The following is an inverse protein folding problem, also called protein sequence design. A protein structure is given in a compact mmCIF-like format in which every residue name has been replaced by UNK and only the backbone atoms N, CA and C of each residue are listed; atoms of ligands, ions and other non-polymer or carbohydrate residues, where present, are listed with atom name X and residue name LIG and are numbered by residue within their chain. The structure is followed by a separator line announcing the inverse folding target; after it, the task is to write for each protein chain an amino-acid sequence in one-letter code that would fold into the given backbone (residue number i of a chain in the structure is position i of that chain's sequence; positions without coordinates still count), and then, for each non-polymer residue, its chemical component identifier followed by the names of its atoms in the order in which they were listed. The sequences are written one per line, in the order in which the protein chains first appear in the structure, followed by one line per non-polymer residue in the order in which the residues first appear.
data_IF_705458884795
#
_entry.id   IF_705458884795
#
_cell.length_a   1.000
_cell.length_b   1.000
_cell.length_c   1.000
_cell.angle_alpha   90.00
_cell.angle_beta   90.00
_cell.angle_gamma   90.00
#
_symmetry.space_group_name_H-M   'P 1'
#
loop_
_entity.id
_entity.type
_entity.pdbx_description
1 polymer ?
#
# COMPACT_ATOMS: atom_id res chain seq x y z
N UNK A 1 56.51 4.72 16.89
CA UNK A 1 55.25 4.86 16.92
C UNK A 1 54.90 5.30 15.12
N UNK A 2 54.10 4.08 15.06
CA UNK A 2 53.82 3.69 13.72
C UNK A 2 51.74 3.36 14.26
N UNK A 3 51.13 4.35 13.80
CA UNK A 3 49.41 4.68 14.07
C UNK A 3 49.16 3.61 13.39
N UNK A 4 48.17 2.37 13.96
CA UNK A 4 47.14 1.78 13.73
C UNK A 4 46.40 1.94 12.76
N UNK A 5 45.86 1.57 11.75
CA UNK A 5 44.48 2.06 11.11
C UNK A 5 43.45 1.05 11.53
N UNK A 6 42.63 0.68 12.32
CA UNK A 6 41.32 0.07 12.30
C UNK A 6 40.65 0.10 11.50
N UNK A 7 40.42 -0.89 10.76
CA UNK A 7 39.59 -0.99 9.36
C UNK A 7 38.08 -0.98 9.95
N UNK A 8 37.66 0.19 10.14
CA UNK A 8 35.76 -0.57 10.86
C UNK A 8 34.92 -1.12 9.64
N UNK A 9 35.16 -1.97 9.40
CA UNK A 9 34.05 -3.01 8.74
C UNK A 9 32.66 -2.55 8.98
N UNK A 10 32.54 -1.50 8.55
CA UNK A 10 30.80 -1.30 8.20
C UNK A 10 30.17 -2.23 7.48
N UNK A 11 29.53 -2.82 8.41
CA UNK A 11 28.37 -4.07 7.74
C UNK A 11 27.71 -3.31 7.32
N UNK A 12 27.74 -3.23 5.83
CA UNK A 12 26.85 -3.38 5.31
C UNK A 12 25.45 -4.45 5.19
N UNK A 13 24.43 -3.88 5.96
CA UNK A 13 23.13 -4.62 6.52
C UNK A 13 22.58 -5.27 5.18
N UNK A 14 22.85 -5.88 4.34
CA UNK A 14 22.04 -6.53 3.21
C UNK A 14 20.70 -6.51 3.38
N UNK A 15 20.03 -5.81 2.98
CA UNK A 15 18.44 -5.64 3.10
C UNK A 15 18.05 -7.18 2.78
N UNK A 16 17.81 -8.42 3.64
CA UNK A 16 17.58 -9.38 3.11
C UNK A 16 16.50 -9.39 1.84
N UNK A 17 16.72 -10.53 0.73
CA UNK A 17 15.78 -10.22 -0.10
C UNK A 17 14.76 -11.16 0.32
N UNK A 18 13.97 -10.19 0.32
CA UNK A 18 12.23 -10.56 0.71
C UNK A 18 11.55 -11.06 0.26
N UNK A 19 11.55 -11.92 -1.30
CA UNK A 19 11.78 -12.80 -2.08
C UNK A 19 11.70 -14.33 -1.47
N UNK A 20 12.56 -14.26 -0.64
CA UNK A 20 12.82 -15.81 0.06
C UNK A 20 11.84 -16.29 1.13
N UNK A 21 11.24 -15.17 1.35
CA UNK A 21 10.33 -15.16 2.76
C UNK A 21 8.99 -15.02 2.35
N UNK A 22 8.49 -14.61 0.78
CA UNK A 22 7.11 -14.56 0.94
C UNK A 22 6.74 -16.69 0.78
N UNK A 23 5.41 -15.84 1.39
CA UNK A 23 4.38 -17.24 1.50
C UNK A 23 3.73 -17.68 0.64
N UNK A 24 2.54 -18.60 0.95
CA UNK A 24 1.99 -18.87 -0.33
C UNK A 24 0.77 -18.15 -1.11
N UNK A 25 0.97 -18.07 -2.54
CA UNK A 25 0.06 -17.70 -3.27
C UNK A 25 -1.58 -17.75 -2.95
N UNK A 26 -2.01 -16.48 -2.44
CA UNK A 26 -3.28 -16.81 -1.82
C UNK A 26 -4.20 -16.22 -2.87
N UNK A 27 -4.17 -14.82 -3.91
CA UNK A 27 -5.27 -14.49 -4.92
C UNK A 27 -4.83 -13.43 -5.80
N UNK A 28 -4.82 -13.36 -7.29
CA UNK A 28 -5.05 -12.89 -8.18
C UNK A 28 -6.01 -11.74 -8.30
N UNK A 29 -5.74 -10.47 -8.34
CA UNK A 29 -6.66 -9.80 -9.12
C UNK A 29 -6.55 -8.84 -10.11
N UNK A 30 -6.93 -9.08 -11.18
CA UNK A 30 -6.41 -8.47 -12.63
C UNK A 30 -7.73 -7.25 -12.08
N UNK A 31 -7.25 -5.41 -12.16
CA UNK A 31 -7.68 -4.96 -12.14
C UNK A 31 -7.74 -4.38 -13.45
N UNK A 32 -9.36 -3.42 -14.25
CA UNK A 32 -9.50 -2.59 -15.24
C UNK A 32 -9.76 -1.04 -14.58
N UNK A 33 -9.46 -0.41 -15.46
CA UNK A 33 -10.09 1.14 -15.31
C UNK A 33 -10.99 1.18 -15.07
N UNK A 34 -11.83 1.87 -14.79
CA UNK A 34 -13.37 2.22 -14.42
C UNK A 34 -13.46 2.99 -15.24
N UNK A 35 -15.05 3.04 -16.11
CA UNK A 35 -15.82 3.78 -17.30
C UNK A 35 -15.74 5.50 -16.72
N UNK A 36 -15.77 6.74 -17.71
CA UNK A 36 -15.86 7.54 -16.80
C UNK A 36 -17.35 7.89 -16.74
N UNK A 37 -17.56 8.46 -15.57
CA UNK A 37 -18.62 8.64 -14.53
C UNK A 37 -19.15 7.38 -13.15
N UNK A 38 -18.02 6.34 -13.40
CA UNK A 38 -18.29 5.64 -12.31
C UNK A 38 -17.44 6.36 -10.73
N UNK A 39 -17.69 5.75 -9.81
CA UNK A 39 -17.16 6.55 -8.10
C UNK A 39 -15.85 6.17 -8.52
N UNK A 40 -15.70 4.48 -8.91
CA UNK A 40 -13.57 4.02 -8.44
C UNK A 40 -13.20 4.34 -9.96
N UNK A 41 -11.80 4.24 -9.49
CA UNK A 41 -11.10 4.73 -10.49
C UNK A 41 -10.11 3.43 -11.22
N UNK A 42 -10.40 2.30 -10.62
CA UNK A 42 -10.40 1.17 -10.58
C UNK A 42 -11.25 0.19 -10.23
N UNK A 43 -11.54 -1.40 -10.75
CA UNK A 43 -11.87 -2.38 -10.17
C UNK A 43 -11.71 -3.30 -10.64
N UNK A 44 -11.61 -4.88 -9.87
CA UNK A 44 -11.90 -5.71 -10.60
C UNK A 44 -11.91 -6.69 -9.10
N UNK A 45 -11.83 -8.47 -9.69
CA UNK A 45 -12.45 -9.43 -8.83
C UNK A 45 -11.06 -10.18 -8.95
N UNK A 46 -11.69 -11.57 -8.05
CA UNK A 46 -10.90 -13.24 -8.29
C UNK A 46 -11.56 -13.62 -9.42
N UNK A 47 -11.34 -14.36 -10.37
CA UNK A 47 -12.49 -14.87 -11.57
C UNK A 47 -13.44 -16.04 -10.48
N UNK A 48 -13.96 -16.39 -11.72
CA UNK A 48 -15.02 -17.10 -11.31
C UNK A 48 -14.80 -18.54 -11.08
N UNK A 49 -14.93 -18.96 -9.25
CA UNK A 49 -14.76 -20.11 -8.86
C UNK A 49 -13.42 -19.29 -7.62
N UNK A 50 -12.90 -18.47 -7.84
CA UNK A 50 -11.86 -18.07 -6.74
C UNK A 50 -10.46 -18.79 -6.57
N UNK A 51 -9.93 -18.81 -5.49
CA UNK A 51 -8.83 -19.29 -5.31
C UNK A 51 -8.62 -20.15 -3.90
N UNK A 52 -8.13 -21.89 -3.92
CA UNK A 52 -8.61 -22.40 -3.14
C UNK A 52 -7.90 -21.56 -1.85
N UNK A 53 -8.95 -22.61 -0.81
CA UNK A 53 -8.93 -21.41 0.66
C UNK A 53 -8.99 -22.15 1.80
N UNK A 54 -8.46 -23.27 3.09
CA UNK A 54 -9.11 -24.19 3.69
C UNK A 54 -9.14 -23.54 5.26
N UNK A 55 -9.58 -21.77 5.15
CA UNK A 55 -9.86 -21.67 6.49
C UNK A 55 -10.85 -21.83 6.98
N UNK A 56 -11.33 -21.89 8.12
CA UNK A 56 -12.95 -21.99 8.90
C UNK A 56 -13.40 -23.09 8.02
N UNK A 57 -13.12 -24.70 7.45
CA UNK A 57 -13.90 -24.91 6.60
C UNK A 57 -14.40 -24.66 5.22
N UNK A 58 -13.93 -23.48 4.85
CA UNK A 58 -13.47 -23.47 3.36
C UNK A 58 -12.95 -23.92 2.61
N UNK A 59 -13.53 -23.68 1.48
CA UNK A 59 -13.02 -24.67 0.43
C UNK A 59 -12.46 -24.05 -0.91
N UNK A 60 -12.95 -22.56 -0.82
CA UNK A 60 -12.20 -21.24 -1.94
C UNK A 60 -12.30 -20.41 -1.01
N UNK A 61 -11.98 -19.25 -1.63
CA UNK A 61 -11.71 -17.89 -1.72
C UNK A 61 -12.40 -16.57 -2.60
N UNK A 62 -12.60 -15.45 -2.21
CA UNK A 62 -13.01 -14.79 -3.65
C UNK A 62 -12.84 -13.42 -3.10
N UNK A 63 -12.04 -12.75 -3.72
CA UNK A 63 -11.46 -10.87 -3.33
C UNK A 63 -11.77 -10.14 -4.24
N UNK A 64 -12.64 -9.25 -3.62
CA UNK A 64 -12.72 -7.89 -4.61
C UNK A 64 -12.24 -6.98 -4.13
N UNK A 65 -11.97 -5.82 -4.86
CA UNK A 65 -10.79 -4.57 -5.20
C UNK A 65 -11.38 -3.44 -5.82
N UNK A 66 -11.48 -2.58 -5.21
CA UNK A 66 -11.99 -0.85 -5.99
C UNK A 66 -11.27 -0.04 -5.11
N UNK A 67 -10.42 0.46 -6.03
CA UNK A 67 -9.73 1.51 -5.85
C UNK A 67 -10.65 3.40 -6.15
N UNK A 68 -11.01 3.80 -5.23
CA UNK A 68 -11.75 5.06 -5.29
C UNK A 68 -11.03 6.32 -5.88
N UNK A 69 -11.61 6.95 -5.52
CA UNK A 69 -10.58 8.47 -5.41
C UNK A 69 -10.07 8.75 -3.94
N UNK A 70 -9.51 10.09 -4.04
CA UNK A 70 -9.00 10.52 -2.62
C UNK A 70 -8.59 9.48 -1.50
N UNK A 71 -7.73 8.68 -2.23
CA UNK A 71 -7.12 7.40 -1.57
C UNK A 71 -7.64 6.67 -0.74
N UNK A 72 -9.23 6.76 -1.38
CA UNK A 72 -10.15 5.45 -0.64
C UNK A 72 -10.16 4.14 -1.00
N UNK A 73 -10.01 3.19 -0.52
CA UNK A 73 -10.13 1.82 -0.90
C UNK A 73 -11.02 0.65 -0.27
N UNK A 74 -11.42 0.13 -1.32
CA UNK A 74 -13.15 -0.82 -0.83
C UNK A 74 -12.55 -2.43 -1.17
N UNK A 75 -12.03 -3.26 0.14
CA UNK A 75 -12.22 -4.82 -0.31
C UNK A 75 -12.47 -5.40 0.03
N UNK A 76 -13.11 -6.53 -0.23
CA UNK A 76 -13.83 -7.62 -0.35
C UNK A 76 -13.18 -9.25 -0.25
N UNK A 77 -12.89 -9.78 0.74
CA UNK A 77 -12.36 -11.14 0.77
C UNK A 77 -13.42 -12.13 1.78
N UNK A 78 -13.69 -13.28 0.90
CA UNK A 78 -14.91 -13.72 1.43
C UNK A 78 -14.20 -15.83 1.27
N UNK A 79 -14.66 -16.28 2.05
CA UNK A 79 -14.41 -18.04 1.90
C UNK A 79 -15.73 -18.80 2.17
N UNK A 80 -15.76 -19.63 1.11
CA UNK A 80 -16.86 -19.98 0.81
C UNK A 80 -16.48 -21.88 0.98
N UNK A 81 -17.43 -22.62 1.65
CA UNK A 81 -17.06 -24.07 1.45
C UNK A 81 -17.54 -25.19 0.12
N UNK A 82 -17.33 -26.31 -0.18
CA UNK A 82 -17.83 -26.70 -1.30
C UNK A 82 -19.07 -26.44 -1.62
N UNK A 83 -20.36 -26.07 -0.74
CA UNK A 83 -21.53 -26.23 -1.49
C UNK A 83 -21.99 -24.91 -1.80
N UNK A 84 -20.65 -23.70 -1.88
CA UNK A 84 -21.01 -22.44 -2.11
C UNK A 84 -21.71 -21.60 -0.78
N UNK A 85 -21.97 -22.14 0.25
CA UNK A 85 -21.72 -21.31 1.49
C UNK A 85 -20.88 -20.76 1.83
N UNK A 86 -21.19 -19.66 2.04
CA UNK A 86 -19.74 -18.35 2.93
C UNK A 86 -19.61 -18.44 4.53
N UNK A 87 -18.59 -18.66 4.38
CA UNK A 87 -18.37 -19.31 6.06
C UNK A 87 -17.05 -18.56 6.73
N UNK A 88 -16.96 -17.19 5.89
CA UNK A 88 -16.06 -16.37 6.50
C UNK A 88 -15.94 -15.17 5.31
N UNK A 89 -15.57 -13.74 6.45
CA UNK A 89 -15.08 -12.31 5.80
C UNK A 89 -16.88 -12.03 6.15
N UNK A 90 -16.96 -10.46 5.23
CA UNK A 90 -18.31 -9.68 5.48
C UNK A 90 -19.43 -10.17 4.46
N UNK A 91 -20.52 -10.41 4.79
CA UNK A 91 -21.46 -10.67 3.90
C UNK A 91 -22.67 -9.61 3.31
N UNK A 92 -22.39 -8.28 3.81
CA UNK A 92 -23.47 -7.50 3.48
C UNK A 92 -22.13 -6.21 2.54
N UNK A 93 -21.37 -6.37 2.18
CA UNK A 93 -20.30 -5.79 1.77
C UNK A 93 -18.80 -5.70 1.61
N UNK A 94 -18.40 -4.80 0.77
CA UNK A 94 -16.84 -4.44 0.91
C UNK A 94 -16.37 -3.95 2.71
N UNK A 95 -15.07 -3.92 3.06
CA UNK A 95 -14.68 -3.09 3.88
C UNK A 95 -14.49 -1.52 3.24
N UNK A 96 -15.11 -0.79 3.64
CA UNK A 96 -14.44 0.93 3.10
C UNK A 96 -13.11 1.53 3.98
N UNK A 97 -12.15 1.28 3.07
CA UNK A 97 -10.91 2.33 3.79
C UNK A 97 -10.90 3.58 3.56
N UNK A 98 -10.57 4.40 4.16
CA UNK A 98 -10.19 6.00 4.00
C UNK A 98 -9.45 6.75 5.07
N UNK A 99 -8.27 7.43 4.58
CA UNK A 99 -7.20 8.17 4.94
C UNK A 99 -7.68 8.58 6.29
N UNK A 100 -6.49 8.40 7.60
CA UNK A 100 -7.14 8.56 9.00
C UNK A 100 -6.83 10.60 8.41
N UNK A 101 -8.00 11.12 9.12
CA UNK A 101 -7.31 12.12 9.42
C UNK A 101 -5.95 13.02 9.73
N UNK A 102 -5.52 13.72 9.43
CA UNK A 102 -4.25 14.29 9.03
C UNK A 102 -3.80 14.56 10.71
N UNK A 103 -4.81 15.22 11.21
CA UNK A 103 -4.74 15.48 12.89
C UNK A 103 -4.42 14.12 13.87
N UNK A 104 -4.40 13.06 13.00
CA UNK A 104 -4.11 11.54 14.03
C UNK A 104 -2.79 11.29 13.98
N UNK A 105 -2.06 11.89 13.58
CA UNK A 105 -0.11 12.53 13.37
C UNK A 105 0.14 13.31 14.07
N UNK A 106 -0.48 13.42 15.64
CA UNK A 106 0.44 14.17 16.61
C UNK A 106 1.11 12.87 17.25
N UNK A 107 2.69 13.83 17.11
CA UNK A 107 3.63 12.38 17.26
C UNK A 107 3.39 12.59 18.93
N UNK A 108 3.68 10.96 19.16
CA UNK A 108 4.28 10.26 20.23
C UNK A 108 5.22 9.27 19.69
N UNK A 109 5.63 9.36 18.30
CA UNK A 109 6.50 7.70 18.73
C UNK A 109 6.96 7.95 16.90
N UNK A 110 6.96 8.89 16.12
CA UNK A 110 8.06 9.35 15.20
C UNK A 110 9.28 9.28 15.09
N UNK A 111 10.37 7.91 14.82
CA UNK A 111 11.17 8.02 15.13
C UNK A 111 12.01 8.70 14.05
N UNK A 112 11.95 9.28 13.30
CA UNK A 112 12.26 10.30 12.08
C UNK A 112 11.81 11.53 12.01
N UNK A 113 11.95 12.54 13.08
CA UNK A 113 12.06 13.69 12.87
C UNK A 113 13.20 14.20 12.18
N UNK A 114 13.89 13.89 11.12
CA UNK A 114 14.04 14.77 9.94
C UNK A 114 14.14 16.27 10.10
N UNK A 115 14.66 16.75 9.57
CA UNK A 115 14.49 18.28 9.93
C UNK A 115 13.80 18.39 7.92
N UNK A 116 13.57 18.62 6.81
CA UNK A 116 13.35 18.83 5.64
C UNK A 116 14.58 19.54 5.49
N UNK A 117 15.14 19.23 4.51
CA UNK A 117 16.58 19.95 3.83
C UNK A 117 15.88 21.26 3.47
N UNK A 118 16.74 22.57 3.83
CA UNK A 118 16.19 23.88 3.14
C UNK A 118 16.28 23.76 1.70
N UNK A 119 14.71 24.37 1.38
CA UNK A 119 14.65 24.16 -0.09
C UNK A 119 15.62 25.57 -0.67
N UNK A 120 16.72 24.91 -1.58
CA UNK A 120 17.16 25.46 -2.26
C UNK A 120 16.36 26.15 -3.76
N UNK A 121 15.30 27.04 -3.72
CA UNK A 121 15.07 27.52 -4.42
C UNK A 121 15.05 28.83 -4.22
N UNK A 122 16.14 29.49 -3.86
CA UNK A 122 16.28 30.65 -4.24
C UNK A 122 15.70 31.08 -6.12
N UNK A 123 14.42 31.49 -6.29
CA UNK A 123 13.89 31.95 -7.20
C UNK A 123 14.35 33.08 -7.22
N UNK A 124 15.76 33.82 -8.55
CA UNK A 124 16.03 34.92 -8.56
C UNK A 124 14.92 35.50 -9.59
N UNK A 125 13.71 36.66 -8.60
CA UNK A 125 12.95 37.00 -9.00
C UNK A 125 14.15 38.65 -9.86
N UNK A 126 14.24 38.72 -10.78
CA UNK A 126 15.05 39.76 -11.36
C UNK A 126 14.26 40.47 -11.94
N UNK A 127 13.96 41.99 -11.43
CA UNK A 127 12.86 43.00 -12.40
C UNK A 127 14.13 44.47 -11.89
N UNK A 128 15.52 44.51 -12.75
CA UNK A 128 15.72 45.55 -12.97
C UNK A 128 15.22 46.20 -14.03
N UNK A 129 14.15 47.55 -13.81
CA UNK A 129 13.99 48.31 -14.87
C UNK A 129 15.19 49.15 -15.11
N UNK A 130 15.86 49.54 -16.58
CA UNK A 130 16.73 50.67 -17.11
C UNK A 130 15.94 51.35 -17.59
N UNK A 131 16.10 53.10 -16.65
CA UNK A 131 15.36 54.53 -17.11
C UNK A 131 16.45 55.12 -17.44
N UNK A 132 16.70 55.59 -18.56
CA UNK A 132 17.93 56.49 -19.06
C UNK A 132 18.23 58.01 -18.19
#
# INVERSE_FOLDING_TARGET
MESSISSSSTSLYLVPDRTLDIGEHLTTIHLKRCSRGKRCLYEGSTPPGGFPNTWNGAAYCTSELSIMKNNEIHTWDRGYDDDGNQVWGQKDGAYEFKPAPTSCFNDTFSPLNFPPPPSTERRIEGSFILQE
#
